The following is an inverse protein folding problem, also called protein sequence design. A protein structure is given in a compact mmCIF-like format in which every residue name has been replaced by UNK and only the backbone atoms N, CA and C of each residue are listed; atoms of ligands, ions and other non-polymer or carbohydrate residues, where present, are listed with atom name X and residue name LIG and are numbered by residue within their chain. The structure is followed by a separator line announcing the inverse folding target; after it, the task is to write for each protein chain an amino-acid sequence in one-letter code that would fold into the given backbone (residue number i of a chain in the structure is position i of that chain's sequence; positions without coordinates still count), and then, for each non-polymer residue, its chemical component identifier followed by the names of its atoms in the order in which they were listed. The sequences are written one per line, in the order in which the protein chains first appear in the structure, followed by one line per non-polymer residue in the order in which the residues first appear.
data_IF_184697870805
#
_entry.id   IF_184697870805
#
_cell.length_a   1.000
_cell.length_b   1.000
_cell.length_c   1.000
_cell.angle_alpha   90.00
_cell.angle_beta   90.00
_cell.angle_gamma   90.00
#
_symmetry.space_group_name_H-M   'P 1'
#
loop_
_entity.id
_entity.type
_entity.pdbx_description
1 polymer ?
#
# COMPACT_ATOMS: atom_id res chain seq x y z
N UNK A 1 19.48 -0.76 -82.81
CA UNK A 1 21.11 -1.23 -81.82
C UNK A 1 20.90 -0.50 -81.01
N UNK A 2 20.83 -1.64 -79.91
CA UNK A 2 21.62 -2.78 -79.59
C UNK A 2 20.88 -3.66 -78.54
N UNK A 3 21.13 -4.94 -78.63
CA UNK A 3 20.84 -5.43 -77.83
C UNK A 3 21.48 -5.87 -76.61
N UNK A 4 21.37 -6.35 -75.13
CA UNK A 4 21.11 -7.33 -74.18
C UNK A 4 20.31 -7.46 -72.91
N UNK A 5 20.02 -8.15 -72.88
CA UNK A 5 20.04 -9.75 -72.14
C UNK A 5 20.64 -9.32 -71.05
N UNK A 6 20.14 -9.95 -69.30
CA UNK A 6 20.46 -10.58 -68.94
C UNK A 6 19.35 -11.23 -67.53
N UNK A 7 19.38 -12.57 -67.17
CA UNK A 7 18.48 -13.23 -66.42
C UNK A 7 18.87 -13.31 -65.50
N UNK A 8 17.74 -13.52 -64.06
CA UNK A 8 18.23 -13.99 -63.06
C UNK A 8 17.06 -15.04 -62.36
N UNK A 9 16.54 -16.16 -62.63
CA UNK A 9 15.68 -16.88 -62.51
C UNK A 9 16.01 -17.54 -60.78
N UNK A 10 15.53 -16.74 -59.95
CA UNK A 10 15.73 -17.29 -58.22
C UNK A 10 13.80 -18.33 -58.36
N UNK A 11 14.47 -19.88 -57.86
CA UNK A 11 13.41 -20.36 -57.53
C UNK A 11 13.20 -20.22 -55.68
N UNK A 12 12.59 -19.48 -55.66
CA UNK A 12 11.77 -19.30 -53.61
C UNK A 12 11.04 -20.58 -53.77
N UNK A 13 12.14 -21.07 -52.74
CA UNK A 13 11.43 -22.47 -52.17
C UNK A 13 10.65 -21.76 -51.29
N UNK A 14 9.25 -22.36 -50.73
CA UNK A 14 8.23 -21.99 -50.09
C UNK A 14 8.04 -23.16 -48.39
N UNK A 15 8.76 -23.65 -48.66
CA UNK A 15 8.30 -25.35 -47.86
C UNK A 15 9.38 -25.83 -46.48
N UNK A 16 10.07 -24.61 -45.85
CA UNK A 16 10.80 -24.29 -44.87
C UNK A 16 10.00 -23.44 -43.54
N UNK A 17 9.95 -22.68 -44.71
CA UNK A 17 9.42 -21.58 -43.83
C UNK A 17 7.58 -21.81 -43.09
N UNK A 18 7.23 -22.69 -43.50
CA UNK A 18 5.43 -23.26 -43.41
C UNK A 18 5.62 -24.02 -42.34
N UNK A 19 6.48 -24.91 -41.88
CA UNK A 19 7.02 -25.89 -41.29
C UNK A 19 7.67 -25.25 -39.74
N UNK A 20 8.00 -24.09 -39.48
CA UNK A 20 8.63 -23.78 -38.83
C UNK A 20 7.84 -22.84 -38.03
N UNK A 21 6.51 -22.29 -38.82
CA UNK A 21 5.13 -21.38 -37.92
C UNK A 21 4.59 -22.68 -37.31
N UNK A 22 4.38 -23.82 -37.91
CA UNK A 22 3.27 -24.85 -37.51
C UNK A 22 3.73 -25.20 -36.35
N UNK A 23 5.38 -25.22 -36.02
CA UNK A 23 5.83 -25.82 -34.76
C UNK A 23 5.66 -24.03 -33.68
N UNK A 24 5.83 -23.15 -33.64
CA UNK A 24 5.54 -22.23 -32.75
C UNK A 24 3.93 -21.75 -32.66
N UNK A 25 2.75 -22.74 -33.54
CA UNK A 25 1.48 -22.39 -32.50
C UNK A 25 0.88 -23.44 -32.16
N UNK A 26 2.12 -24.50 -32.08
CA UNK A 26 1.52 -25.73 -31.15
C UNK A 26 2.13 -25.84 -29.70
N UNK A 27 2.87 -24.50 -29.43
CA UNK A 27 3.64 -24.48 -28.16
C UNK A 27 2.53 -23.48 -26.99
N UNK A 28 1.39 -23.16 -27.53
CA UNK A 28 0.78 -22.10 -26.16
C UNK A 28 0.08 -22.75 -25.43
N UNK A 29 -0.15 -24.04 -25.42
CA UNK A 29 -1.14 -24.74 -24.52
C UNK A 29 -0.96 -25.21 -23.62
N UNK A 30 -0.20 -24.89 -22.78
CA UNK A 30 0.24 -25.42 -20.83
C UNK A 30 -0.51 -24.41 -20.17
N UNK A 31 -0.96 -23.68 -19.58
CA UNK A 31 -1.34 -23.64 -18.36
C UNK A 31 -2.58 -22.45 -17.71
N UNK A 32 -3.74 -23.55 -17.95
CA UNK A 32 -4.83 -23.02 -17.16
C UNK A 32 -4.85 -23.49 -15.81
N UNK A 33 -3.69 -22.99 -14.71
CA UNK A 33 -4.16 -23.54 -13.38
C UNK A 33 -5.26 -23.37 -12.60
N UNK A 34 -6.22 -24.24 -12.73
CA UNK A 34 -7.64 -24.53 -12.07
C UNK A 34 -7.37 -24.68 -10.40
N UNK A 35 -6.76 -23.74 -9.64
CA UNK A 35 -7.51 -22.98 -8.66
C UNK A 35 -9.08 -23.60 -7.80
N UNK A 36 -8.78 -25.29 -7.51
CA UNK A 36 -9.59 -25.80 -7.42
C UNK A 36 -10.41 -25.24 -5.61
N UNK A 37 -11.32 -24.53 -5.88
CA UNK A 37 -11.36 -23.77 -3.74
C UNK A 37 -12.13 -25.10 -3.34
N UNK A 38 -11.93 -24.95 -2.13
CA UNK A 38 -12.09 -26.05 -1.50
C UNK A 38 -13.05 -25.72 -0.35
N UNK A 39 -14.43 -25.98 0.35
CA UNK A 39 -15.40 -25.20 1.26
C UNK A 39 -14.97 -26.49 2.50
N UNK A 40 -14.70 -25.41 3.32
CA UNK A 40 -14.42 -26.34 4.80
C UNK A 40 -15.97 -26.02 5.77
N UNK A 41 -16.44 -26.79 6.25
CA UNK A 41 -17.95 -26.03 6.89
C UNK A 41 -17.63 -27.57 8.19
N UNK A 42 -18.53 -27.26 9.65
CA UNK A 42 -18.67 -27.89 10.40
C UNK A 42 -20.53 -27.84 10.59
N UNK A 43 -20.31 -29.66 10.83
CA UNK A 43 -21.72 -30.23 10.92
C UNK A 43 -22.46 -29.50 12.23
N UNK A 44 -24.05 -29.80 12.78
CA UNK A 44 -24.32 -30.01 14.25
C UNK A 44 -23.59 -30.59 15.18
N UNK A 45 -22.79 -31.74 14.99
CA UNK A 45 -21.87 -32.57 15.91
C UNK A 45 -20.07 -32.39 16.26
N UNK A 46 -20.43 -31.04 15.42
CA UNK A 46 -18.60 -30.27 15.40
C UNK A 46 -17.69 -31.20 14.92
N UNK A 47 -17.95 -31.75 13.33
CA UNK A 47 -17.59 -32.23 12.40
C UNK A 47 -16.91 -32.02 11.51
N UNK A 48 -15.81 -31.69 11.14
CA UNK A 48 -15.37 -30.90 9.97
C UNK A 48 -15.60 -31.25 8.90
N UNK A 49 -15.96 -31.14 7.63
CA UNK A 49 -15.85 -31.33 6.41
C UNK A 49 -15.68 -30.70 5.15
N UNK A 50 -14.87 -31.56 3.99
CA UNK A 50 -14.56 -30.34 2.77
C UNK A 50 -15.45 -31.21 1.65
N UNK A 51 -15.37 -30.02 0.84
CA UNK A 51 -16.34 -30.51 -0.20
C UNK A 51 -15.68 -29.25 -1.39
N UNK A 52 -15.99 -29.84 -2.76
CA UNK A 52 -15.34 -28.96 -3.95
C UNK A 52 -16.76 -28.64 -4.50
N UNK A 53 -17.92 -28.53 -3.87
CA UNK A 53 -19.19 -28.33 -4.20
C UNK A 53 -19.69 -27.13 -2.58
N UNK A 54 -19.94 -25.50 -2.62
CA UNK A 54 -20.20 -25.05 -1.38
C UNK A 54 -21.79 -25.89 -0.97
N UNK A 55 -21.77 -25.84 -0.06
CA UNK A 55 -23.03 -26.62 1.19
C UNK A 55 -24.23 -25.60 0.80
N UNK A 56 -25.74 -25.91 0.13
CA UNK A 56 -26.77 -25.11 0.37
C UNK A 56 -26.80 -25.04 1.48
N UNK A 57 -27.14 -23.38 1.64
CA UNK A 57 -27.70 -23.04 2.61
C UNK A 57 -28.76 -23.12 3.38
N UNK A 58 -29.15 -24.47 4.57
CA UNK A 58 -30.88 -24.40 5.32
C UNK A 58 -30.54 -23.41 6.25
N UNK A 59 -31.30 -22.61 6.36
CA UNK A 59 -31.52 -21.02 7.39
C UNK A 59 -31.14 -21.67 9.13
N UNK A 60 -30.95 -22.84 9.53
CA UNK A 60 -30.87 -22.68 10.83
C UNK A 60 -28.96 -22.76 11.02
N UNK A 61 -28.19 -22.29 10.78
CA UNK A 61 -26.81 -21.79 11.13
C UNK A 61 -26.64 -20.87 11.75
N UNK A 62 -26.56 -20.14 12.77
CA UNK A 62 -26.25 -18.66 13.31
C UNK A 62 -24.86 -18.31 12.99
N UNK A 63 -24.68 -17.05 13.13
CA UNK A 63 -23.34 -16.79 12.58
C UNK A 63 -22.63 -16.78 13.54
N UNK A 64 -21.45 -17.83 13.85
CA UNK A 64 -20.46 -17.66 15.11
C UNK A 64 -19.11 -17.40 14.59
N UNK A 65 -18.87 -16.05 15.20
CA UNK A 65 -17.29 -15.73 14.67
C UNK A 65 -16.63 -16.54 14.33
N UNK A 66 -15.59 -15.72 13.20
CA UNK A 66 -14.31 -16.72 12.59
C UNK A 66 -13.20 -16.17 13.68
N UNK A 67 -13.26 -17.19 14.42
CA UNK A 67 -11.88 -17.77 15.29
C UNK A 67 -10.93 -18.49 14.10
N UNK A 68 -10.42 -18.19 13.26
CA UNK A 68 -9.13 -18.59 12.56
C UNK A 68 -8.05 -18.66 12.86
N UNK A 69 -7.63 -20.16 13.84
CA UNK A 69 -6.68 -20.48 14.27
C UNK A 69 -6.17 -21.51 13.50
N UNK A 70 -5.27 -21.04 12.21
CA UNK A 70 -4.72 -21.91 11.51
C UNK A 70 -2.85 -21.70 11.80
N UNK A 71 -2.61 -22.64 12.87
CA UNK A 71 -1.36 -23.57 12.59
C UNK A 71 -0.97 -24.71 11.78
N UNK A 72 -0.38 -23.90 10.90
CA UNK A 72 0.40 -25.15 9.82
C UNK A 72 1.61 -24.29 9.22
N UNK A 73 2.80 -24.73 9.24
CA UNK A 73 4.03 -24.18 8.62
C UNK A 73 3.79 -23.66 7.47
N UNK A 74 4.00 -22.30 7.21
CA UNK A 74 3.49 -21.44 5.47
C UNK A 74 2.73 -20.77 5.52
N UNK A 75 1.67 -21.05 6.26
CA UNK A 75 0.30 -19.99 5.94
C UNK A 75 0.63 -18.62 5.97
N UNK A 76 0.19 -18.08 4.93
CA UNK A 76 -0.01 -16.38 4.74
C UNK A 76 -0.50 -15.79 5.60
N UNK A 77 -0.31 -15.53 6.41
CA UNK A 77 -1.33 -14.55 7.58
C UNK A 77 -1.99 -13.79 6.83
N UNK A 78 -3.43 -13.77 6.63
CA UNK A 78 -3.93 -12.52 6.37
C UNK A 78 -4.47 -11.71 6.64
N UNK A 79 -4.37 -9.60 7.07
CA UNK A 79 -4.70 -9.21 7.57
C UNK A 79 -6.45 -9.35 8.26
N UNK A 80 -6.08 -9.07 9.31
CA UNK A 80 -7.65 -9.09 10.22
C UNK A 80 -8.13 -7.64 10.15
N UNK A 81 -9.53 -7.71 10.72
CA UNK A 81 -10.09 -6.16 10.99
C UNK A 81 -10.85 -6.70 12.40
N UNK A 82 -10.37 -5.94 13.49
CA UNK A 82 -10.80 -6.18 14.62
C UNK A 82 -11.19 -4.42 15.39
N UNK A 83 -12.39 -4.23 15.31
CA UNK A 83 -13.01 -3.10 15.62
C UNK A 83 -12.68 -1.79 14.86
N UNK A 84 -12.43 -2.50 13.96
CA UNK A 84 -12.08 -1.05 12.60
C UNK A 84 -10.44 -1.12 12.71
N UNK A 85 -9.91 -1.75 13.65
CA UNK A 85 -8.36 -1.99 13.31
C UNK A 85 -7.88 -3.17 13.33
N UNK A 86 -6.48 -2.62 11.82
CA UNK A 86 -6.12 -4.09 10.89
C UNK A 86 -5.10 -4.76 11.62
N UNK A 87 -5.05 -6.06 11.86
CA UNK A 87 -4.08 -6.60 12.57
C UNK A 87 -3.51 -7.55 11.63
N UNK A 88 -1.94 -8.34 12.11
CA UNK A 88 -1.82 -9.52 11.41
C UNK A 88 -1.14 -10.88 12.30
N UNK A 89 -1.83 -11.44 12.95
CA UNK A 89 -1.61 -11.96 13.93
C UNK A 89 -2.19 -11.09 15.01
N UNK A 90 -1.60 -10.90 16.53
CA UNK A 90 -1.17 -10.19 17.42
C UNK A 90 -0.73 -8.45 16.90
N UNK A 91 -0.16 -8.73 16.03
CA UNK A 91 0.41 -7.32 15.34
C UNK A 91 0.02 -6.03 15.21
N UNK A 92 -0.42 -5.29 15.51
CA UNK A 92 -1.56 -4.04 15.61
C UNK A 92 -0.64 -3.17 14.35
N UNK A 93 -1.40 -3.09 13.35
CA UNK A 93 -1.35 -2.67 11.90
C UNK A 93 -1.40 -0.71 12.09
N UNK A 94 -0.91 -0.01 11.40
CA UNK A 94 -0.69 1.37 11.59
C UNK A 94 -2.60 1.75 10.96
N UNK A 95 -3.36 2.54 11.55
CA UNK A 95 -4.59 2.97 10.81
C UNK A 95 -4.65 4.18 10.68
N UNK A 96 -5.29 4.91 9.57
CA UNK A 96 -4.95 6.78 9.36
C UNK A 96 -6.07 6.82 10.95
N UNK A 97 -6.04 7.95 11.23
CA UNK A 97 -7.11 8.79 12.18
C UNK A 97 -7.77 9.54 11.56
N UNK A 98 -9.42 9.16 11.75
CA UNK A 98 -10.81 9.80 10.55
C UNK A 98 -10.41 9.54 9.49
N UNK A 99 -11.06 10.19 8.10
CA UNK A 99 -11.32 10.02 7.05
C UNK A 99 -10.41 10.45 6.74
N UNK A 100 -8.69 10.27 6.79
CA UNK A 100 -7.43 10.27 6.43
C UNK A 100 -6.83 9.15 5.57
N UNK A 101 -5.89 9.57 5.16
CA UNK A 101 -5.06 8.27 4.70
C UNK A 101 -3.58 8.45 4.82
N UNK A 102 -2.91 6.99 4.68
CA UNK A 102 -1.68 6.99 5.35
C UNK A 102 -0.56 7.66 4.68
N UNK A 103 0.24 8.35 5.02
CA UNK A 103 1.39 8.80 4.03
C UNK A 103 2.29 7.96 3.95
N UNK A 104 2.51 8.23 2.25
CA UNK A 104 3.80 7.04 1.98
C UNK A 104 5.15 6.80 2.90
N UNK A 105 5.19 7.83 3.28
CA UNK A 105 6.30 8.36 4.41
C UNK A 105 6.24 7.57 6.05
N UNK A 106 5.26 7.86 6.45
CA UNK A 106 5.01 6.81 7.52
C UNK A 106 4.84 5.14 6.97
N UNK A 107 4.31 4.57 6.13
CA UNK A 107 4.72 3.44 5.56
C UNK A 107 5.83 2.49 5.24
N UNK A 108 6.86 3.68 4.60
CA UNK A 108 7.95 3.46 4.09
C UNK A 108 8.83 3.43 5.54
N UNK A 109 8.39 4.33 6.59
CA UNK A 109 8.91 3.91 7.80
C UNK A 109 8.72 2.98 8.86
N UNK A 110 7.69 2.16 8.56
CA UNK A 110 6.94 1.13 9.01
C UNK A 110 7.29 -0.07 8.49
N UNK A 111 7.35 -0.09 7.13
CA UNK A 111 7.98 -1.06 6.39
C UNK A 111 9.42 -1.68 6.94
N UNK A 112 10.41 -0.69 6.81
CA UNK A 112 11.35 -0.95 7.28
C UNK A 112 12.01 -1.02 8.27
N UNK A 113 11.26 -0.66 9.50
CA UNK A 113 11.20 -1.60 11.13
C UNK A 113 10.78 -2.51 11.29
N UNK A 114 9.62 -3.10 10.44
CA UNK A 114 9.31 -4.42 10.11
C UNK A 114 10.13 -5.34 9.76
N UNK A 115 10.74 -5.24 8.54
CA UNK A 115 11.81 -5.83 7.49
C UNK A 115 13.25 -5.94 8.70
N UNK A 116 13.80 -4.90 9.10
CA UNK A 116 14.54 -5.21 9.70
C UNK A 116 14.11 -6.40 11.09
N UNK A 117 13.28 -6.14 11.73
CA UNK A 117 12.66 -7.20 12.72
C UNK A 117 12.39 -8.44 12.33
N UNK A 118 12.16 -8.66 11.01
CA UNK A 118 11.59 -9.63 10.24
C UNK A 118 12.89 -10.55 10.00
N UNK A 119 14.04 -9.71 9.81
CA UNK A 119 15.21 -10.55 9.46
C UNK A 119 15.41 -11.04 10.53
N UNK A 120 15.90 -9.96 12.02
CA UNK A 120 16.58 -11.54 13.31
C UNK A 120 15.32 -12.01 13.51
N UNK A 121 13.91 -12.28 13.09
CA UNK A 121 12.96 -12.90 13.97
C UNK A 121 13.24 -14.57 12.69
N UNK A 122 13.97 -13.98 11.88
CA UNK A 122 14.33 -15.31 11.24
C UNK A 122 15.52 -15.83 11.19
N UNK A 123 16.52 -14.92 11.52
CA UNK A 123 17.78 -15.41 12.39
C UNK A 123 17.85 -15.95 13.51
N UNK A 124 16.89 -15.64 14.60
CA UNK A 124 15.86 -16.65 15.60
C UNK A 124 15.66 -17.78 15.21
N UNK A 125 15.08 -18.09 14.50
CA UNK A 125 14.05 -19.38 13.75
C UNK A 125 15.01 -20.05 13.35
N UNK A 126 16.32 -19.74 12.59
CA UNK A 126 17.51 -20.37 11.94
C UNK A 126 18.31 -21.16 13.25
N UNK A 127 18.34 -19.95 14.11
CA UNK A 127 19.11 -20.84 15.23
C UNK A 127 18.70 -21.58 16.02
N UNK A 128 17.06 -21.60 15.97
CA UNK A 128 16.82 -22.75 16.73
C UNK A 128 17.00 -23.57 16.20
N UNK A 129 16.78 -23.53 14.50
CA UNK A 129 16.53 -25.24 13.81
C UNK A 129 17.84 -25.58 13.93
N UNK A 130 18.81 -25.01 13.58
CA UNK A 130 20.17 -25.29 13.16
C UNK A 130 20.71 -26.50 13.83
N UNK A 131 20.74 -26.68 15.30
CA UNK A 131 20.97 -27.77 15.73
C UNK A 131 19.84 -29.11 15.78
N UNK A 132 18.94 -28.89 15.54
CA UNK A 132 17.93 -29.57 15.61
C UNK A 132 18.34 -30.46 13.59
N UNK A 133 18.25 -29.47 12.91
CA UNK A 133 18.85 -30.13 11.51
C UNK A 133 20.01 -31.08 11.67
N UNK A 134 20.43 -30.94 12.42
CA UNK A 134 21.77 -32.16 12.43
C UNK A 134 21.35 -33.29 13.21
N UNK A 135 20.50 -33.24 14.44
CA UNK A 135 20.20 -34.37 14.92
C UNK A 135 18.94 -35.38 14.05
N UNK A 136 18.38 -34.93 13.01
CA UNK A 136 17.10 -35.29 12.61
C UNK A 136 16.99 -36.55 11.83
N UNK A 137 18.43 -37.12 11.31
CA UNK A 137 18.43 -38.33 10.53
C UNK A 137 18.12 -39.28 11.35
N UNK A 138 18.11 -40.14 12.42
CA UNK A 138 17.66 -40.77 13.34
C UNK A 138 16.09 -40.58 13.68
N UNK A 139 15.35 -41.42 13.68
CA UNK A 139 13.79 -41.73 14.66
C UNK A 139 13.22 -40.74 15.27
N UNK A 140 12.53 -39.73 14.62
CA UNK A 140 11.43 -38.54 15.22
C UNK A 140 10.42 -39.30 15.51
N UNK A 141 9.95 -39.05 17.26
CA UNK A 141 9.27 -38.83 17.94
C UNK A 141 9.08 -37.20 17.77
N UNK A 142 7.71 -36.98 17.49
CA UNK A 142 7.69 -35.68 17.57
C UNK A 142 6.58 -35.37 19.10
N UNK A 143 7.91 -34.47 19.58
CA UNK A 143 7.61 -34.08 21.04
C UNK A 143 6.54 -32.62 20.64
N UNK A 144 5.50 -32.57 21.74
CA UNK A 144 4.51 -31.53 21.71
C UNK A 144 5.31 -30.59 21.74
N UNK A 145 6.60 -30.28 22.87
CA UNK A 145 7.39 -29.05 22.97
C UNK A 145 7.96 -28.33 21.70
N UNK A 146 8.19 -29.38 21.10
CA UNK A 146 9.28 -28.67 20.08
C UNK A 146 8.18 -28.36 18.90
N UNK A 147 7.21 -28.48 18.88
CA UNK A 147 5.94 -27.66 17.84
C UNK A 147 5.45 -26.64 18.67
N UNK A 148 5.51 -26.33 20.16
CA UNK A 148 5.23 -25.48 20.38
C UNK A 148 6.31 -24.11 20.49
N UNK A 149 7.58 -24.68 20.32
CA UNK A 149 8.55 -23.40 20.55
C UNK A 149 8.59 -23.74 18.84
N UNK A 150 8.21 -24.36 18.27
CA UNK A 150 8.72 -23.71 16.67
C UNK A 150 7.71 -23.06 16.52
N UNK A 151 6.12 -23.20 16.91
CA UNK A 151 5.20 -22.02 16.43
C UNK A 151 5.37 -20.74 17.38
N UNK A 152 6.37 -20.48 18.30
CA UNK A 152 6.76 -19.29 19.06
C UNK A 152 7.43 -18.59 18.52
N UNK A 153 8.72 -18.93 17.28
CA UNK A 153 10.07 -18.60 16.29
C UNK A 153 9.00 -18.03 14.90
N UNK A 154 8.14 -19.20 14.52
CA UNK A 154 7.69 -18.66 13.41
C UNK A 154 6.75 -17.86 13.81
N UNK A 155 6.26 -17.65 14.67
CA UNK A 155 5.13 -16.31 14.80
C UNK A 155 4.86 -14.63 14.45
N UNK A 156 6.43 -14.64 14.76
CA UNK A 156 7.12 -12.80 14.56
C UNK A 156 7.31 -13.05 13.48
N UNK A 157 7.75 -14.62 12.37
CA UNK A 157 8.39 -14.25 11.16
C UNK A 157 7.12 -13.82 10.38
N UNK A 158 6.10 -14.61 10.51
CA UNK A 158 5.06 -14.42 9.78
C UNK A 158 3.91 -13.55 9.75
N UNK A 159 3.68 -12.56 11.23
CA UNK A 159 3.04 -11.64 11.45
C UNK A 159 3.76 -10.26 10.78
N UNK A 160 5.01 -10.02 10.56
CA UNK A 160 5.96 -8.91 10.12
C UNK A 160 5.85 -9.30 8.81
N UNK A 161 5.83 -10.50 7.93
CA UNK A 161 5.80 -10.50 6.75
C UNK A 161 4.33 -10.07 6.37
N UNK A 162 3.30 -10.66 6.95
CA UNK A 162 2.11 -10.34 6.60
C UNK A 162 1.48 -8.39 6.92
N UNK A 163 2.32 -8.08 7.79
CA UNK A 163 2.52 -6.77 7.47
C UNK A 163 3.10 -5.91 6.83
N UNK A 164 4.45 -6.62 6.25
CA UNK A 164 5.26 -5.77 5.01
C UNK A 164 3.97 -6.19 3.65
N UNK A 165 3.87 -6.79 4.13
CA UNK A 165 2.56 -7.27 2.23
C UNK A 165 1.37 -6.59 2.51
N UNK A 166 0.80 -6.57 3.50
CA UNK A 166 -0.47 -5.60 3.74
C UNK A 166 -0.05 -4.08 3.61
N UNK A 167 1.29 -3.30 4.02
CA UNK A 167 1.25 -2.24 3.72
C UNK A 167 2.09 -1.71 1.99
N UNK A 168 2.63 -2.64 1.68
CA UNK A 168 3.11 -2.64 0.15
C UNK A 168 1.57 -3.01 -0.92
N UNK A 169 0.57 -3.73 -0.09
CA UNK A 169 -0.51 -3.39 -0.59
C UNK A 169 -1.25 -1.92 -0.99
N UNK A 170 -1.14 -1.37 0.01
CA UNK A 170 -1.71 0.00 0.64
C UNK A 170 -0.65 1.23 0.24
N UNK A 171 0.48 1.08 -0.66
CA UNK A 171 1.26 2.18 -0.95
C UNK A 171 1.13 2.68 -2.30
N UNK A 172 0.10 2.37 -2.82
CA UNK A 172 0.02 3.11 -4.31
C UNK A 172 -1.51 4.29 -3.96
N UNK A 173 -2.27 3.65 -3.28
CA UNK A 173 -3.57 4.27 -2.11
C UNK A 173 -2.55 5.66 -1.70
N UNK A 174 -1.40 5.78 -0.92
CA UNK A 174 -0.89 6.76 -0.11
C UNK A 174 -0.03 7.26 -0.60
N UNK A 175 0.24 6.89 -1.93
CA UNK A 175 1.02 7.88 -3.26
C UNK A 175 -0.07 8.52 -3.73
N UNK A 176 -0.97 8.14 -4.31
CA UNK A 176 -2.35 8.92 -4.89
C UNK A 176 -2.78 9.82 -3.45
N UNK A 177 -3.22 9.57 -2.45
CA UNK A 177 -3.26 10.64 -1.63
C UNK A 177 -2.08 11.47 -1.31
N UNK A 178 -0.94 11.48 -1.49
CA UNK A 178 -0.02 12.38 -0.77
C UNK A 178 0.18 13.36 -2.16
N UNK A 179 0.20 12.51 -3.52
CA UNK A 179 -0.19 13.56 -4.57
C UNK A 179 -1.00 14.76 -4.69
N UNK A 180 -2.33 13.91 -4.35
CA UNK A 180 -3.71 14.81 -3.80
C UNK A 180 -3.61 16.08 -3.09
N UNK A 181 -3.18 15.49 -2.30
CA UNK A 181 -2.40 16.55 -1.04
C UNK A 181 -1.83 17.78 -1.38
N UNK A 182 -0.45 17.62 -2.02
CA UNK A 182 0.14 18.43 -2.55
C UNK A 182 -0.28 18.86 -3.36
N UNK A 183 -0.98 18.86 -4.30
CA UNK A 183 -1.57 19.32 -5.51
C UNK A 183 -1.96 20.44 -4.82
N UNK A 184 -3.03 19.91 -3.88
CA UNK A 184 -4.33 21.51 -3.02
C UNK A 184 -3.29 22.38 -2.52
N UNK A 185 -2.58 21.63 -1.92
CA UNK A 185 -1.22 22.51 -1.07
C UNK A 185 -0.99 23.75 -2.11
N UNK A 186 0.11 23.13 -2.58
CA UNK A 186 0.45 23.84 -4.16
C UNK A 186 -0.51 25.33 -4.69
N UNK A 187 -1.62 24.87 -5.02
CA UNK A 187 -2.90 25.41 -5.23
C UNK A 187 -3.34 26.36 -4.22
N UNK A 188 -3.52 26.28 -3.37
CA UNK A 188 -3.59 27.28 -1.93
C UNK A 188 -2.72 28.19 -1.91
N UNK A 189 -1.36 27.52 -1.42
CA UNK A 189 -0.31 28.49 -1.68
C UNK A 189 0.01 29.79 -3.02
N UNK A 190 -0.80 29.27 -4.00
CA UNK A 190 -0.52 29.78 -5.04
C UNK A 190 -1.46 30.93 -5.26
N UNK A 191 -2.94 30.65 -4.95
CA UNK A 191 -4.39 31.41 -4.33
C UNK A 191 -4.12 32.84 -3.66
N UNK A 192 -2.85 31.77 -2.10
CA UNK A 192 -2.44 33.09 -1.59
C UNK A 192 -1.03 34.41 -2.00
N UNK A 193 -0.44 33.46 -2.54
CA UNK A 193 0.09 34.45 -3.35
C UNK A 193 0.09 35.39 -4.13
N UNK A 194 -1.33 34.70 -5.01
CA UNK A 194 -1.78 35.79 -6.26
C UNK A 194 -2.54 37.00 -5.26
N UNK A 195 -3.52 36.89 -4.18
CA UNK A 195 -3.98 37.14 -3.43
C UNK A 195 -3.17 38.93 -2.56
N UNK A 196 -1.82 38.51 -1.83
CA UNK A 196 -1.14 38.78 -1.64
C UNK A 196 -0.20 39.90 -2.74
N UNK A 197 0.09 39.25 -3.26
CA UNK A 197 0.15 39.90 -4.90
C UNK A 197 -0.69 41.62 -5.40
N UNK A 198 -1.43 40.81 -5.78
CA UNK A 198 -3.02 41.99 -5.72
C UNK A 198 -2.90 42.87 -4.54
N UNK A 199 -2.77 42.68 -3.44
CA UNK A 199 -3.06 43.47 -2.11
C UNK A 199 -2.17 44.65 -2.43
N UNK A 200 -0.48 44.33 -2.75
CA UNK A 200 0.42 44.93 -2.72
C UNK A 200 0.11 45.70 -3.96
N UNK A 201 0.23 45.12 -5.24
CA UNK A 201 -0.12 46.17 -6.34
C UNK A 201 -1.38 47.03 -6.20
N UNK A 202 -2.48 47.20 -5.40
CA UNK A 202 -3.31 48.17 -4.89
C UNK A 202 -2.71 48.85 -3.56
N UNK A 203 -2.64 48.29 -2.82
CA UNK A 203 -2.33 49.03 -1.59
C UNK A 203 -0.87 49.36 -0.95
N UNK A 204 0.04 48.76 -2.10
CA UNK A 204 1.45 49.71 -1.83
C UNK A 204 1.97 48.14 -0.63
N UNK A 205 3.52 48.66 -0.11
CA UNK A 205 4.30 47.27 0.76
C UNK A 205 3.54 47.91 1.90
N UNK A 206 3.56 46.95 3.37
CA UNK A 206 3.22 47.65 4.58
C UNK A 206 4.47 48.56 4.71
N UNK A 207 3.93 50.09 5.70
CA UNK A 207 4.56 50.97 5.55
C UNK A 207 5.45 50.48 7.32
N UNK A 208 6.82 51.01 7.64
CA UNK A 208 6.89 50.49 8.79
C UNK A 208 6.36 51.12 9.61
N UNK A 209 6.16 50.02 10.96
CA UNK A 209 5.40 50.27 12.16
C UNK A 209 5.56 51.55 13.14
N UNK A 210 4.99 52.14 13.47
CA UNK A 210 5.48 53.48 13.80
C UNK A 210 5.41 53.38 15.53
N UNK A 211 6.14 54.50 15.92
CA UNK A 211 6.27 55.12 17.66
C UNK A 211 6.29 56.49 16.88
N UNK A 212 5.45 56.86 17.65
CA UNK A 212 5.27 57.89 17.73
C UNK A 212 5.31 59.82 16.77
N UNK A 213 4.23 60.50 16.53
CA UNK A 213 3.59 61.49 15.84
C UNK A 213 4.41 62.17 13.90
N UNK A 214 3.53 62.08 13.72
CA UNK A 214 3.51 62.46 11.92
C UNK A 214 3.35 61.87 10.61
N UNK A 215 3.80 62.45 9.50
CA UNK A 215 3.17 61.84 7.89
C UNK A 215 3.34 60.63 8.02
N UNK A 216 3.97 59.97 8.58
CA UNK A 216 3.87 58.61 8.33
C UNK A 216 2.72 57.77 8.98
N UNK A 217 2.13 58.07 10.25
CA UNK A 217 0.64 57.92 10.51
C UNK A 217 0.17 57.93 9.84
N UNK A 218 -0.21 58.89 8.75
CA UNK A 218 -1.46 58.82 7.89
C UNK A 218 -1.13 57.99 6.55
N UNK A 219 0.15 57.87 6.30
CA UNK A 219 0.28 56.50 5.70
C UNK A 219 -0.12 55.04 5.71
N UNK A 220 0.60 55.15 7.05
CA UNK A 220 -0.29 53.68 7.76
C UNK A 220 -1.51 53.71 7.77
N UNK A 221 -2.23 54.26 8.38
CA UNK A 221 -3.64 54.47 8.17
C UNK A 221 -4.48 54.30 6.77
N UNK A 222 -3.75 55.15 5.98
CA UNK A 222 -4.20 54.74 4.51
C UNK A 222 -4.02 53.65 3.98
N UNK A 223 -2.82 52.89 4.25
CA UNK A 223 -2.34 51.84 3.79
C UNK A 223 -3.60 50.81 4.64
N UNK A 224 -3.58 50.74 5.96
CA UNK A 224 -4.30 50.21 6.63
C UNK A 224 -6.28 50.36 6.15
N UNK A 225 -6.26 50.97 5.70
CA UNK A 225 -7.51 51.45 5.30
C UNK A 225 -7.80 50.64 3.88
N UNK A 226 -6.97 50.81 3.08
CA UNK A 226 -6.77 50.01 1.65
C UNK A 226 -6.68 48.78 1.81
N UNK A 227 -5.79 48.22 2.58
CA UNK A 227 -6.04 46.88 3.13
C UNK A 227 -7.01 46.39 3.79
N UNK A 228 -7.93 46.67 4.41
CA UNK A 228 -9.47 46.02 4.93
C UNK A 228 -9.70 45.32 4.39
N UNK A 229 -10.28 45.84 2.78
CA UNK A 229 -10.78 44.86 1.66
C UNK A 229 -10.41 43.41 0.94
N UNK A 230 -8.65 43.77 0.96
CA UNK A 230 -7.78 43.28 -0.01
C UNK A 230 -6.99 42.38 0.90
N UNK A 231 -6.80 42.39 2.22
CA UNK A 231 -6.47 41.98 3.33
C UNK A 231 -7.35 40.57 4.20
N UNK A 232 -8.81 40.80 3.68
CA UNK A 232 -10.05 39.80 3.74
C UNK A 232 -9.49 38.85 2.93
N UNK A 233 -9.94 38.83 2.00
CA UNK A 233 -8.91 37.74 1.18
C UNK A 233 -7.95 37.08 1.35
N UNK A 234 -6.44 37.90 1.61
CA UNK A 234 -5.59 36.79 1.68
C UNK A 234 -5.48 36.32 3.01
N UNK A 235 -6.29 36.61 4.19
CA UNK A 235 -7.12 35.85 5.12
C UNK A 235 -7.91 34.67 5.08
N UNK A 236 -8.58 34.59 4.10
CA UNK A 236 -9.03 33.82 3.52
C UNK A 236 -8.80 32.63 3.15
N UNK A 237 -7.65 33.16 2.08
CA UNK A 237 -6.67 31.89 1.19
C UNK A 237 -5.47 31.30 1.75
N UNK A 238 -5.38 32.17 3.35
CA UNK A 238 -4.35 32.01 4.45
C UNK A 238 -4.98 30.21 5.21
N UNK A 239 -6.48 31.47 5.82
CA UNK A 239 -6.91 29.99 6.33
C UNK A 239 -7.47 28.76 5.88
N UNK A 240 -7.67 29.05 4.23
CA UNK A 240 -7.63 27.93 3.24
C UNK A 240 -6.28 27.04 3.26
N UNK A 241 -5.66 27.60 2.70
CA UNK A 241 -3.71 26.85 3.30
C UNK A 241 -3.97 26.13 4.59
N UNK A 242 -4.14 26.98 5.90
CA UNK A 242 -3.95 26.20 6.94
C UNK A 242 -4.99 24.91 7.24
N UNK A 243 -5.91 25.31 6.01
CA UNK A 243 -7.41 23.73 6.44
C UNK A 243 -6.50 22.95 5.75
N UNK A 244 -5.88 22.89 4.30
CA UNK A 244 -5.16 22.19 3.46
C UNK A 244 -3.89 21.44 4.80
N UNK A 245 -3.24 22.05 5.22
CA UNK A 245 -1.87 21.49 5.62
C UNK A 245 -2.83 20.69 7.11
N UNK A 246 -3.82 21.15 7.93
CA UNK A 246 -4.46 20.47 9.32
C UNK A 246 -4.93 18.86 8.06
N UNK A 247 -5.77 19.38 7.14
CA UNK A 247 -5.51 18.12 6.96
C UNK A 247 -5.18 16.57 6.59
N UNK A 248 -3.44 17.03 6.43
CA UNK A 248 -2.58 15.87 6.59
C UNK A 248 -2.34 15.50 8.43
N UNK A 249 -2.48 16.04 9.54
CA UNK A 249 -1.78 16.05 10.36
C UNK A 249 -3.44 15.65 11.72
#
# INVERSE_FOLDING_TARGET
MWRMQSALKGKIMPDLFTKLFLLFVLGSASDVALAAKMYKWVDENGEVHFSQTPPIQDESSVPQDQIEIQTTSGSVLVPTIVDGQPFCGELKLPMPRDNRQLSSKTLNEKIKYWSQTLERSKQALDRYLAPKRKYYSSSYKKSTTFNEDLARYQKPVNEYQCAIDWANGKKEDARKSDAAYLQEKTKAQKDLEVATAQMHRICGEEPEKYNEYGKKRERYLAWQKCTRKYGAVVREMRSKLNSVERSRY
#
